data_IF_171159410937
#
_entry.id   IF_171159410937
#
_cell.length_a   1.000
_cell.length_b   1.000
_cell.length_c   1.000
_cell.angle_alpha   90.00
_cell.angle_beta   90.00
_cell.angle_gamma   90.00
#
_symmetry.space_group_name_H-M   'P 1'
#
loop_
_entity.id
_entity.type
_entity.pdbx_description
1 polymer ?
#
# COMPACT_ATOMS: atom_id res chain seq x y z
N UNK A 1 -30.58 -7.40 -17.48
CA UNK A 1 -29.92 -8.51 -16.40
C UNK A 1 -28.96 -7.53 -15.86
N UNK A 2 -28.78 -6.60 -16.35
CA UNK A 2 -27.34 -5.43 -16.28
C UNK A 2 -27.78 -4.40 -14.91
N UNK A 3 -28.80 -4.17 -14.75
CA UNK A 3 -29.56 -3.21 -13.90
C UNK A 3 -28.97 -3.45 -11.98
N UNK A 4 -28.86 -4.64 -11.84
CA UNK A 4 -28.64 -4.50 -10.43
C UNK A 4 -27.57 -5.48 -9.72
N UNK A 5 -26.56 -5.51 -11.00
CA UNK A 5 -25.13 -5.98 -9.93
C UNK A 5 -24.20 -5.56 -11.28
N UNK A 6 -23.22 -4.54 -11.10
CA UNK A 6 -22.94 -4.12 -11.81
C UNK A 6 -20.54 -4.64 -11.55
N UNK A 7 -19.47 -4.36 -12.45
CA UNK A 7 -18.23 -4.33 -11.74
C UNK A 7 -18.04 -5.54 -10.85
N UNK A 8 -18.84 -6.61 -10.94
CA UNK A 8 -18.47 -8.05 -10.52
C UNK A 8 -16.96 -8.73 -10.38
N UNK A 9 -16.51 -8.63 -9.86
CA UNK A 9 -14.65 -9.21 -9.62
C UNK A 9 -14.63 -10.24 -8.24
N UNK A 10 -13.87 -11.31 -8.54
CA UNK A 10 -13.24 -11.63 -7.64
C UNK A 10 -11.67 -12.02 -7.09
N UNK A 11 -11.10 -11.79 -6.15
CA UNK A 11 -9.66 -11.76 -5.61
C UNK A 11 -9.52 -13.08 -4.88
N UNK A 12 -8.66 -13.62 -5.11
CA UNK A 12 -8.04 -14.67 -3.68
C UNK A 12 -6.36 -14.06 -3.46
N UNK A 13 -6.29 -14.14 -2.26
CA UNK A 13 -4.78 -14.02 -1.38
C UNK A 13 -4.38 -15.25 -1.74
N UNK A 14 -4.48 -16.47 -2.47
CA UNK A 14 -4.15 -17.67 -2.98
C UNK A 14 -3.94 -18.28 -1.52
N UNK A 15 -4.54 -18.17 -0.44
CA UNK A 15 -3.47 -18.70 0.81
C UNK A 15 -4.85 -18.97 1.93
N UNK A 16 -6.19 -18.08 2.03
CA UNK A 16 -6.87 -18.58 2.92
C UNK A 16 -8.08 -17.78 2.36
N UNK A 17 -8.38 -17.18 1.58
CA UNK A 17 -9.14 -16.46 1.02
C UNK A 17 -10.02 -16.02 -0.73
N UNK A 18 -10.63 -16.37 -1.29
CA UNK A 18 -11.14 -15.58 -2.71
C UNK A 18 -12.70 -15.09 -2.29
N UNK A 19 -11.94 -13.45 -2.26
CA UNK A 19 -13.12 -12.44 -2.13
C UNK A 19 -13.69 -11.71 -3.48
N UNK A 20 -14.77 -11.92 -3.49
CA UNK A 20 -15.45 -11.52 -4.58
C UNK A 20 -16.93 -10.23 -4.00
N UNK A 21 -16.83 -9.01 -5.23
CA UNK A 21 -17.56 -8.31 -4.82
C UNK A 21 -18.27 -7.92 -6.18
N UNK A 22 -19.43 -6.41 -6.06
CA UNK A 22 -19.84 -6.00 -7.12
C UNK A 22 -20.42 -5.04 -6.59
N UNK A 23 -20.29 -4.06 -6.90
CA UNK A 23 -21.65 -2.86 -7.38
C UNK A 23 -23.20 -2.70 -7.57
N UNK A 24 -23.64 -1.65 -6.42
CA UNK A 24 -25.18 -2.00 -6.82
C UNK A 24 -25.51 -0.44 -7.16
N UNK A 25 -26.70 -0.65 -7.83
CA UNK A 25 -26.62 1.07 -8.56
C UNK A 25 -27.33 1.97 -7.28
N UNK A 26 -27.85 1.04 -6.19
CA UNK A 26 -28.66 1.93 -5.15
C UNK A 26 -28.62 1.40 -3.77
N UNK A 27 -28.49 1.71 -2.95
CA UNK A 27 -28.59 1.29 -1.51
C UNK A 27 -29.09 0.10 -1.39
N UNK A 28 -28.94 -1.12 -1.03
CA UNK A 28 -29.33 -2.61 -0.84
C UNK A 28 -28.62 -3.01 0.37
N UNK A 29 -29.64 -4.07 1.04
CA UNK A 29 -29.28 -5.14 2.07
C UNK A 29 -29.01 -5.95 1.79
N UNK A 30 -27.44 -6.32 1.45
CA UNK A 30 -26.34 -7.22 0.79
C UNK A 30 -26.98 -9.03 1.11
N UNK A 31 -27.20 -8.78 2.47
CA UNK A 31 -27.40 -9.82 2.92
C UNK A 31 -28.75 -10.50 2.73
N UNK A 32 -29.66 -9.62 2.51
CA UNK A 32 -31.03 -9.79 2.09
C UNK A 32 -31.12 -10.08 0.78
N UNK A 33 -30.95 -9.64 0.24
CA UNK A 33 -31.15 -9.45 -1.29
C UNK A 33 -30.58 -10.15 -1.97
N UNK A 34 -29.43 -10.24 -2.39
CA UNK A 34 -28.36 -11.39 -2.46
C UNK A 34 -27.88 -12.47 -1.80
N UNK A 35 -27.76 -13.44 -2.60
CA UNK A 35 -26.96 -14.72 -2.13
C UNK A 35 -25.59 -15.35 -3.33
N UNK A 36 -24.92 -15.62 -2.56
CA UNK A 36 -23.38 -16.19 -3.53
C UNK A 36 -23.33 -17.66 -3.34
N UNK A 37 -23.91 -18.54 -4.13
CA UNK A 37 -23.67 -19.72 -3.76
C UNK A 37 -22.04 -20.40 -4.96
N UNK A 38 -21.26 -20.92 -4.60
CA UNK A 38 -20.22 -21.86 -4.64
C UNK A 38 -20.16 -23.17 -4.75
N UNK A 39 -19.53 -23.68 -6.00
CA UNK A 39 -19.10 -24.84 -5.46
C UNK A 39 -17.68 -25.30 -6.73
N UNK A 40 -16.95 -26.69 -6.57
CA UNK A 40 -15.85 -27.00 -7.50
C UNK A 40 -16.80 -28.06 -8.72
N UNK A 41 -16.01 -28.70 -9.10
CA UNK A 41 -16.27 -30.02 -9.49
C UNK A 41 -16.16 -31.23 -8.33
N UNK A 42 -15.63 -31.06 -7.56
CA UNK A 42 -15.39 -31.82 -6.44
C UNK A 42 -16.14 -32.10 -5.35
N UNK A 43 -16.89 -30.66 -5.03
CA UNK A 43 -17.50 -30.43 -3.94
C UNK A 43 -18.78 -30.21 -4.00
N UNK A 44 -19.84 -30.17 -2.91
CA UNK A 44 -21.04 -29.80 -2.70
C UNK A 44 -20.93 -28.31 -3.17
N UNK A 45 -22.15 -28.10 -3.62
CA UNK A 45 -22.75 -26.41 -3.52
C UNK A 45 -22.84 -26.10 -2.02
N UNK A 46 -22.15 -25.00 -1.74
CA UNK A 46 -22.04 -24.25 -0.48
C UNK A 46 -22.32 -22.57 -0.74
N UNK A 47 -22.55 -21.72 0.18
CA UNK A 47 -23.39 -20.54 0.12
C UNK A 47 -22.36 -19.44 0.90
N UNK A 48 -22.21 -18.68 0.54
CA UNK A 48 -22.01 -17.25 1.08
C UNK A 48 -22.85 -16.50 1.46
N UNK A 49 -22.86 -15.64 2.09
CA UNK A 49 -23.73 -14.64 2.59
C UNK A 49 -23.15 -13.18 2.28
N UNK A 50 -23.82 -12.26 1.25
CA UNK A 50 -23.04 -11.26 1.37
C UNK A 50 -23.20 -9.95 2.34
N UNK A 51 -22.12 -9.38 2.96
CA UNK A 51 -22.32 -8.28 3.46
C UNK A 51 -21.86 -7.32 2.63
N UNK A 52 -22.31 -5.74 3.45
CA UNK A 52 -22.12 -4.62 3.19
C UNK A 52 -21.05 -3.49 2.94
N UNK A 53 -20.24 -3.48 2.09
CA UNK A 53 -19.10 -2.72 2.21
C UNK A 53 -19.08 -1.31 2.78
N UNK A 54 -17.88 -0.48 2.89
CA UNK A 54 -17.79 0.10 3.58
C UNK A 54 -18.82 1.69 2.78
N UNK A 55 -18.94 1.67 1.71
CA UNK A 55 -19.82 2.68 0.63
C UNK A 55 -21.09 1.90 0.90
N UNK A 56 -21.77 1.28 1.44
CA UNK A 56 -23.11 0.61 0.93
C UNK A 56 -23.47 0.16 -0.27
N UNK A 57 -22.22 0.92 -1.12
CA UNK A 57 -23.14 0.57 -2.98
C UNK A 57 -22.02 -0.41 -3.08
N UNK A 58 -21.44 -1.65 -2.20
CA UNK A 58 -20.23 -2.70 -2.57
C UNK A 58 -21.21 -3.96 -1.83
N UNK A 59 -21.73 -4.69 -2.49
CA UNK A 59 -21.60 -5.84 -1.65
C UNK A 59 -20.66 -6.87 -1.59
N UNK A 60 -20.01 -7.24 -0.73
CA UNK A 60 -18.76 -8.21 -0.53
C UNK A 60 -19.00 -9.77 0.05
N UNK A 61 -18.38 -10.75 -0.41
CA UNK A 61 -18.95 -12.00 -0.39
C UNK A 61 -16.85 -12.95 0.27
N UNK A 62 -16.97 -13.20 0.84
CA UNK A 62 -15.96 -14.16 1.17
C UNK A 62 -15.29 -15.41 1.81
N UNK A 63 -14.92 -16.14 1.04
CA UNK A 63 -14.95 -17.37 0.17
C UNK A 63 -13.62 -18.47 0.89
N UNK A 64 -13.60 -19.06 2.00
CA UNK A 64 -12.47 -19.11 2.70
C UNK A 64 -12.35 -20.89 2.84
N UNK A 65 -11.70 -21.47 1.91
CA UNK A 65 -11.46 -22.62 1.52
C UNK A 65 -10.91 -23.50 2.28
N UNK A 66 -10.90 -24.34 2.70
CA UNK A 66 -9.76 -25.27 3.60
C UNK A 66 -8.03 -25.05 3.17
N UNK A 67 -8.06 -25.43 1.47
CA UNK A 67 -6.75 -25.22 0.62
C UNK A 67 -7.07 -24.69 -0.47
N UNK A 68 -6.34 -24.16 -1.13
CA UNK A 68 -6.06 -24.07 -2.84
C UNK A 68 -5.56 -25.01 -3.43
N UNK A 69 -6.17 -24.90 -4.76
CA UNK A 69 -5.30 -26.01 -5.45
C UNK A 69 -5.43 -25.12 -7.13
N UNK A 70 -4.00 -25.43 -7.63
CA UNK A 70 -3.35 -24.34 -8.91
C UNK A 70 -4.78 -24.30 -10.10
N UNK A 71 -5.20 -25.32 -10.22
CA UNK A 71 -6.03 -25.42 -11.35
C UNK A 71 -7.44 -25.72 -11.06
N UNK A 72 -7.86 -25.59 -9.80
CA UNK A 72 -9.41 -25.53 -9.41
C UNK A 72 -10.26 -23.93 -9.91
N UNK A 73 -11.36 -24.63 -10.29
CA UNK A 73 -12.12 -23.58 -10.82
C UNK A 73 -13.46 -23.38 -10.06
N UNK A 74 -13.55 -22.39 -8.97
CA UNK A 74 -15.20 -22.41 -8.14
C UNK A 74 -16.19 -21.81 -9.46
N UNK A 75 -16.99 -22.24 -9.43
CA UNK A 75 -18.46 -22.17 -10.16
C UNK A 75 -19.27 -21.59 -8.96
N UNK A 76 -19.54 -19.97 -9.39
CA UNK A 76 -20.25 -19.24 -8.45
C UNK A 76 -21.41 -18.75 -9.57
N UNK A 77 -22.37 -18.82 -8.38
CA UNK A 77 -24.10 -18.36 -9.26
C UNK A 77 -24.55 -17.17 -8.02
N UNK A 78 -24.53 -16.24 -8.47
CA UNK A 78 -24.79 -15.04 -7.74
C UNK A 78 -26.67 -14.73 -8.17
N UNK A 79 -27.16 -14.71 -6.91
CA UNK A 79 -28.69 -14.52 -7.01
C UNK A 79 -29.43 -13.30 -6.46
N UNK A 80 -30.00 -12.61 -7.09
CA UNK A 80 -31.08 -11.45 -6.60
C UNK A 80 -32.33 -11.71 -6.59
N UNK A 81 -32.64 -11.54 -4.91
CA UNK A 81 -34.38 -11.25 -4.57
C UNK A 81 -34.80 -12.91 -5.41
N UNK A 82 -33.98 -14.05 -4.97
CA UNK A 82 -34.08 -15.30 -5.30
C UNK A 82 -34.87 -15.99 -6.86
N UNK A 83 -34.62 -14.40 -7.92
CA UNK A 83 -34.98 -14.73 -9.21
C UNK A 83 -34.46 -14.55 -10.36
N UNK A 84 -33.55 -13.69 -10.49
CA UNK A 84 -32.08 -13.20 -11.18
C UNK A 84 -30.89 -13.74 -10.59
N UNK A 85 -30.26 -14.41 -11.78
CA UNK A 85 -29.66 -15.55 -11.78
C UNK A 85 -27.98 -14.90 -12.58
N UNK A 86 -26.64 -14.96 -11.68
CA UNK A 86 -25.62 -14.45 -12.92
C UNK A 86 -24.51 -15.71 -12.46
N UNK A 87 -23.98 -16.32 -13.46
CA UNK A 87 -22.82 -17.55 -13.39
C UNK A 87 -21.77 -16.79 -13.65
N UNK A 88 -20.58 -17.24 -13.07
CA UNK A 88 -19.30 -16.86 -13.33
C UNK A 88 -18.30 -18.14 -13.14
N UNK A 89 -17.12 -18.21 -13.46
CA UNK A 89 -16.05 -19.13 -13.01
C UNK A 89 -14.79 -18.46 -12.73
N UNK A 90 -14.44 -18.54 -11.50
CA UNK A 90 -13.01 -18.21 -11.33
C UNK A 90 -12.26 -19.13 -11.04
N UNK A 91 -10.78 -18.76 -11.71
CA UNK A 91 -9.94 -19.97 -10.91
C UNK A 91 -8.91 -18.70 -10.10
N UNK A 92 -8.76 -19.28 -8.64
CA UNK A 92 -7.98 -18.55 -7.91
C UNK A 92 -6.84 -18.11 -8.10
N UNK A 93 -5.65 -19.01 -8.77
CA UNK A 93 -4.12 -18.65 -9.80
C UNK A 93 -4.51 -17.78 -10.37
N UNK A 94 -5.45 -17.57 -11.31
CA UNK A 94 -5.84 -16.22 -12.33
C UNK A 94 -6.61 -14.65 -11.92
N UNK A 95 -6.67 -14.63 -10.65
CA UNK A 95 -6.69 -13.83 -9.53
C UNK A 95 -6.21 -13.46 -8.57
N UNK A 96 -4.96 -13.26 -8.61
CA UNK A 96 -4.19 -13.65 -7.33
C UNK A 96 -3.91 -11.86 -6.83
N UNK A 97 -4.48 -11.70 -5.86
CA UNK A 97 -3.93 -10.20 -5.36
C UNK A 97 -3.36 -10.64 -3.75
N UNK A 98 -2.37 -10.25 -3.75
CA UNK A 98 -1.80 -10.50 -2.55
C UNK A 98 -1.71 -9.72 -1.58
N UNK A 99 -1.77 -10.43 -0.31
CA UNK A 99 -1.68 -9.65 0.63
C UNK A 99 -0.51 -8.48 0.86
N UNK A 100 -0.58 -7.67 1.47
CA UNK A 100 0.43 -6.84 1.95
C UNK A 100 1.53 -6.85 2.67
N UNK A 101 2.99 -6.63 2.34
CA UNK A 101 3.60 -6.69 2.86
C UNK A 101 3.70 -6.02 4.37
N UNK A 102 4.28 -7.17 5.01
CA UNK A 102 4.40 -6.55 6.77
C UNK A 102 5.42 -6.28 7.35
N UNK A 103 5.11 -5.52 8.77
CA UNK A 103 6.71 -5.37 9.53
C UNK A 103 7.59 -4.59 8.86
N UNK A 104 6.85 -3.22 8.07
CA UNK A 104 7.45 -2.58 7.93
C UNK A 104 8.33 -1.16 8.83
N UNK A 105 9.81 -1.50 8.80
CA UNK A 105 10.49 -0.43 9.30
C UNK A 105 11.65 0.54 8.81
N UNK A 106 11.60 1.46 9.42
CA UNK A 106 12.42 2.52 9.09
C UNK A 106 13.87 2.85 9.76
N UNK A 107 14.72 2.31 9.28
CA UNK A 107 16.35 2.92 10.25
C UNK A 107 17.43 4.00 9.37
N UNK A 108 17.96 5.22 9.90
CA UNK A 108 18.77 5.83 9.51
C UNK A 108 20.30 5.11 9.55
N UNK A 109 21.12 5.08 8.57
CA UNK A 109 21.95 4.18 8.45
C UNK A 109 23.51 5.20 8.50
N UNK A 110 24.65 4.94 8.75
CA UNK A 110 25.97 5.55 9.03
C UNK A 110 25.79 6.37 7.06
N UNK A 111 25.55 6.14 6.52
CA UNK A 111 26.22 7.11 5.83
C UNK A 111 24.67 8.09 5.58
N UNK A 112 23.85 8.66 6.16
CA UNK A 112 22.79 10.03 6.41
C UNK A 112 21.86 9.00 5.63
N UNK A 113 21.40 7.73 5.08
CA UNK A 113 20.38 7.24 4.21
C UNK A 113 19.51 6.94 5.17
N UNK A 114 18.27 6.37 4.39
CA UNK A 114 17.33 5.55 5.37
C UNK A 114 16.61 4.09 4.94
N UNK A 115 17.22 3.12 5.94
CA UNK A 115 17.03 1.93 4.74
C UNK A 115 15.56 1.21 5.59
N UNK A 116 14.73 0.84 4.56
CA UNK A 116 13.50 0.61 4.47
C UNK A 116 13.50 -0.47 4.55
N UNK A 117 12.92 -1.43 5.79
CA UNK A 117 12.77 -3.20 5.27
C UNK A 117 11.32 -3.55 5.80
N UNK A 118 10.93 -4.79 4.93
CA UNK A 118 9.71 -5.38 5.33
C UNK A 118 9.68 -6.38 5.26
N UNK A 119 8.65 -7.61 5.46
CA UNK A 119 8.96 -8.75 5.78
C UNK A 119 7.66 -9.49 4.38
N UNK A 120 7.82 -10.79 4.01
CA UNK A 120 6.39 -11.16 3.15
C UNK A 120 5.91 -11.48 4.01
N UNK A 121 4.14 -11.31 3.36
CA UNK A 121 3.50 -11.65 3.97
C UNK A 121 2.85 -13.03 4.18
N UNK A 122 3.73 -13.95 3.49
CA UNK A 122 3.51 -15.12 3.26
C UNK A 122 4.66 -15.99 3.83
N UNK A 123 4.21 -17.46 4.06
CA UNK A 123 5.59 -18.06 4.68
C UNK A 123 4.68 -19.85 4.45
N UNK A 124 5.75 -20.76 4.61
CA UNK A 124 4.91 -21.83 4.10
C UNK A 124 3.94 -22.62 5.59
N UNK A 125 3.13 -23.09 4.88
CA UNK A 125 3.19 -23.89 3.20
C UNK A 125 1.94 -23.14 2.26
N UNK A 126 2.12 -21.75 2.37
CA UNK A 126 1.66 -20.85 1.45
C UNK A 126 1.91 -20.95 0.01
N UNK A 127 1.04 -21.16 -0.62
CA UNK A 127 1.18 -21.56 -2.21
C UNK A 127 2.34 -20.05 -3.06
N UNK A 128 1.81 -19.25 -2.10
CA UNK A 128 2.56 -17.58 -2.86
C UNK A 128 4.53 -17.84 -1.69
N UNK A 129 4.49 -18.36 -0.98
CA UNK A 129 5.53 -18.36 -0.56
C UNK A 129 6.95 -19.13 -1.04
N UNK A 130 7.80 -18.36 -1.03
CA UNK A 130 8.87 -18.36 -1.75
C UNK A 130 9.06 -17.81 -3.48
N UNK A 131 8.07 -17.99 -4.27
CA UNK A 131 7.35 -17.36 -5.16
C UNK A 131 7.83 -16.17 -5.72
N UNK A 132 8.67 -15.86 -6.95
CA UNK A 132 9.07 -14.72 -7.49
C UNK A 132 8.43 -13.52 -7.11
N UNK A 133 8.53 -12.53 -6.49
CA UNK A 133 8.20 -11.34 -6.03
C UNK A 133 8.57 -9.79 -6.41
N UNK A 134 7.80 -8.85 -6.72
CA UNK A 134 8.45 -7.86 -7.01
C UNK A 134 7.85 -6.41 -5.89
N UNK A 135 8.27 -5.54 -5.79
CA UNK A 135 7.73 -4.76 -4.59
C UNK A 135 7.83 -3.12 -5.14
N UNK A 136 7.01 -2.34 -5.34
CA UNK A 136 6.97 -0.87 -5.03
C UNK A 136 7.04 -0.14 -4.04
N UNK A 137 7.72 0.77 -3.67
CA UNK A 137 8.25 1.26 -2.10
C UNK A 137 7.54 2.81 -2.92
N UNK A 138 6.54 3.67 -1.82
CA UNK A 138 5.89 4.64 -2.37
C UNK A 138 6.72 6.02 -0.79
N UNK A 139 7.11 7.05 -0.90
CA UNK A 139 7.40 7.56 0.32
C UNK A 139 7.19 8.90 -0.29
N UNK A 140 6.43 10.18 1.10
CA UNK A 140 6.32 11.67 0.59
C UNK A 140 6.65 12.36 2.10
N UNK A 141 6.48 13.59 2.10
CA UNK A 141 6.06 14.60 2.93
C UNK A 141 4.98 14.49 3.59
N UNK A 142 5.04 14.26 5.08
CA UNK A 142 3.68 14.23 5.53
C UNK A 142 2.41 15.64 5.48
N UNK A 143 2.91 16.77 5.18
CA UNK A 143 2.15 17.54 5.07
C UNK A 143 1.83 18.17 3.30
N UNK A 144 2.08 17.21 2.36
CA UNK A 144 2.27 17.18 1.22
C UNK A 144 2.51 16.01 0.51
N UNK A 145 0.95 15.48 0.54
CA UNK A 145 1.09 14.74 -0.02
C UNK A 145 0.69 14.33 -1.80
N UNK A 146 1.00 15.77 -2.19
CA UNK A 146 0.79 15.55 -3.67
C UNK A 146 2.12 15.20 -4.34
N UNK A 147 3.05 15.48 -3.83
CA UNK A 147 4.48 14.95 -3.87
C UNK A 147 4.90 13.67 -3.55
N UNK A 148 4.04 12.50 -4.15
CA UNK A 148 4.35 11.07 -3.69
C UNK A 148 5.88 10.74 -4.98
N UNK A 149 6.49 9.60 -4.15
CA UNK A 149 7.96 9.29 -4.62
C UNK A 149 7.71 7.92 -4.91
N UNK A 150 7.78 7.50 -6.50
CA UNK A 150 6.88 5.46 -6.02
C UNK A 150 8.32 5.24 -7.15
N UNK A 151 9.01 4.06 -6.35
CA UNK A 151 10.31 3.17 -6.98
C UNK A 151 9.84 1.66 -7.25
N UNK A 152 9.99 1.16 -8.31
CA UNK A 152 9.66 -0.27 -8.42
C UNK A 152 11.03 -1.13 -8.42
N UNK A 153 11.09 -1.99 -7.64
CA UNK A 153 11.89 -2.41 -7.14
C UNK A 153 11.62 -4.77 -7.46
N UNK A 154 12.30 -4.60 -8.66
CA UNK A 154 12.16 -5.30 -9.92
C UNK A 154 12.84 -6.90 -9.48
N UNK A 155 13.24 -7.09 -8.18
CA UNK A 155 14.19 -8.26 -7.65
C UNK A 155 13.64 -8.83 -6.13
N UNK A 156 13.88 -10.11 -5.57
CA UNK A 156 13.01 -10.34 -4.58
C UNK A 156 13.78 -9.58 -3.31
N UNK A 157 14.69 -8.31 -3.43
CA UNK A 157 14.76 -7.46 -2.26
C UNK A 157 13.66 -7.21 -1.40
N UNK A 158 14.19 -7.10 0.07
CA UNK A 158 13.04 -6.71 1.37
C UNK A 158 13.72 -5.60 2.16
N UNK A 159 14.47 -5.01 1.29
CA UNK A 159 14.53 -3.64 1.59
C UNK A 159 14.89 -2.37 0.43
N UNK A 160 15.05 -1.11 0.93
CA UNK A 160 15.39 -0.27 0.02
C UNK A 160 15.88 0.90 0.79
N UNK A 161 17.04 1.42 0.17
CA UNK A 161 17.66 2.71 0.78
C UNK A 161 17.35 3.73 0.27
N UNK A 162 16.51 4.66 0.81
CA UNK A 162 16.03 5.90 0.72
C UNK A 162 16.84 7.16 0.53
N UNK A 163 17.83 7.74 0.10
CA UNK A 163 18.54 8.05 -0.81
C UNK A 163 18.69 9.81 0.11
N UNK A 164 19.33 10.03 1.26
CA UNK A 164 19.50 11.65 2.10
C UNK A 164 19.13 12.64 1.25
N UNK A 165 20.02 12.60 0.10
CA UNK A 165 19.94 13.54 -1.57
C UNK A 165 18.42 13.60 -2.00
N UNK A 166 17.69 12.90 -1.90
CA UNK A 166 16.43 13.05 -2.25
C UNK A 166 15.45 13.49 -1.14
N UNK A 167 16.01 13.76 -0.05
CA UNK A 167 14.80 14.17 0.74
C UNK A 167 15.04 15.53 1.37
N UNK A 168 14.21 16.27 1.58
CA UNK A 168 14.68 17.61 2.76
C UNK A 168 14.40 17.63 3.66
N UNK A 169 15.34 18.38 4.70
CA UNK A 169 16.30 18.42 5.96
C UNK A 169 14.85 18.76 6.82
N UNK A 170 14.82 18.45 8.19
CA UNK A 170 14.08 18.96 8.92
C UNK A 170 12.29 18.89 8.87
N UNK A 171 11.97 17.65 7.63
CA UNK A 171 10.55 17.29 7.32
C UNK A 171 10.45 15.78 7.54
N UNK A 172 8.92 15.58 8.37
CA UNK A 172 8.70 14.74 8.17
C UNK A 172 8.03 13.39 6.95
N UNK A 173 8.25 12.38 7.11
CA UNK A 173 8.07 11.67 6.01
C UNK A 173 7.65 10.12 6.33
N UNK A 174 6.67 9.96 5.35
CA UNK A 174 5.88 8.48 5.31
C UNK A 174 6.06 7.75 4.01
N UNK A 175 6.41 6.55 4.67
CA UNK A 175 6.68 5.13 3.28
C UNK A 175 5.74 4.35 3.66
N UNK A 176 5.68 3.44 2.50
CA UNK A 176 4.62 2.23 2.11
C UNK A 176 5.45 1.57 1.36
N UNK A 177 4.70 -0.17 1.31
CA UNK A 177 5.26 -0.94 0.31
C UNK A 177 4.07 -1.78 -0.12
N UNK A 178 4.29 -2.01 -1.38
CA UNK A 178 3.32 -3.27 -1.93
C UNK A 178 4.03 -3.95 -2.74
N UNK A 179 3.51 -5.33 -3.19
CA UNK A 179 3.87 -6.84 -3.64
C UNK A 179 3.28 -7.15 -5.08
N UNK A 180 3.37 -7.61 -5.51
CA UNK A 180 3.07 -8.66 -7.23
C UNK A 180 4.09 -8.94 -7.67
N UNK A 181 3.39 -10.62 -7.40
CA UNK A 181 4.03 -11.96 -8.21
C UNK A 181 4.09 -12.23 -9.39
N UNK A 182 5.20 -12.39 -9.80
CA UNK A 182 5.28 -12.59 -11.12
C UNK A 182 5.17 -13.91 -11.94
N UNK A 183 5.03 -15.00 -11.58
CA UNK A 183 4.81 -16.07 -11.72
C UNK A 183 2.35 -16.45 -12.10
N UNK A 184 2.19 -15.38 -11.85
CA UNK A 184 0.97 -15.37 -11.86
C UNK A 184 -0.19 -13.73 -12.49
N UNK A 185 -0.89 -14.24 -13.35
CA UNK A 185 -1.59 -13.04 -13.83
C UNK A 185 -2.21 -12.08 -12.34
N UNK A 186 -1.18 -11.75 -11.58
CA UNK A 186 -1.35 -11.22 -10.33
C UNK A 186 -1.48 -9.55 -10.21
N UNK A 187 -2.72 -9.21 -9.07
CA UNK A 187 -2.89 -7.64 -9.25
C UNK A 187 -1.56 -7.10 -8.13
N UNK A 188 -1.37 -6.02 -7.87
CA UNK A 188 -0.80 -5.49 -7.03
C UNK A 188 -1.70 -5.57 -5.42
N UNK A 189 -0.97 -5.63 -4.63
CA UNK A 189 -1.78 -5.56 -3.12
C UNK A 189 -2.04 -4.59 -3.14
N UNK A 190 -3.05 -4.23 -1.69
CA UNK A 190 -3.18 -2.69 -1.02
C UNK A 190 -1.15 -2.53 -0.60
N UNK A 191 -1.21 -1.38 -0.51
CA UNK A 191 -0.63 -0.66 0.14
C UNK A 191 0.10 -1.30 1.95
N UNK A 192 1.01 -1.58 2.44
CA UNK A 192 1.35 -1.81 3.67
C UNK A 192 0.96 -0.84 4.77
N UNK A 193 0.94 -1.18 5.96
CA UNK A 193 0.92 0.12 7.11
C UNK A 193 2.05 1.05 6.72
N UNK A 194 2.00 2.12 7.05
CA UNK A 194 2.56 3.10 6.64
C UNK A 194 3.31 3.43 8.08
N UNK A 195 4.84 3.46 7.69
CA UNK A 195 6.08 3.92 8.54
C UNK A 195 6.42 5.18 8.58
N UNK A 196 6.70 6.22 9.79
CA UNK A 196 6.63 7.44 9.60
C UNK A 196 8.23 7.55 10.09
N UNK A 197 9.56 8.94 9.48
CA UNK A 197 10.57 9.06 9.44
C UNK A 197 10.38 10.22 9.58
N UNK A 198 11.59 10.69 10.69
CA UNK A 198 11.94 12.62 10.60
C UNK A 198 13.10 12.61 9.84
N UNK A 199 13.53 13.10 9.29
CA UNK A 199 14.78 13.90 8.67
C UNK A 199 15.73 15.27 9.01
N UNK A 200 16.28 14.79 9.97
CA UNK A 200 16.61 16.18 10.80
C UNK A 200 17.35 16.95 10.10
N UNK A 201 17.60 18.68 10.43
CA UNK A 201 18.13 19.70 10.11
C UNK A 201 19.18 19.40 10.97
N UNK A 202 20.17 18.81 10.32
CA UNK A 202 21.48 19.07 10.69
C UNK A 202 22.28 20.49 10.23
N UNK A 203 22.62 21.19 10.47
CA UNK A 203 23.59 22.65 11.04
C UNK A 203 24.50 22.46 10.24
N UNK A 204 24.65 22.68 8.61
CA UNK A 204 26.44 22.27 8.38
C UNK A 204 27.41 23.17 8.92
N UNK A 205 28.33 23.17 8.24
CA UNK A 205 29.56 23.87 8.81
C UNK A 205 29.24 25.66 7.62
N UNK A 206 28.46 24.95 6.37
CA UNK A 206 28.31 26.12 5.55
C UNK A 206 27.07 27.17 6.41
N UNK A 207 26.40 26.49 6.53
CA UNK A 207 24.55 27.07 7.19
C UNK A 207 25.59 28.06 8.72
N UNK A 208 26.51 27.58 8.94
CA UNK A 208 26.83 28.54 10.47
C UNK A 208 27.62 30.24 9.81
N UNK A 209 28.65 29.52 8.70
CA UNK A 209 29.54 29.76 7.98
C UNK A 209 28.45 31.30 7.35
N UNK A 210 27.03 30.98 6.51
CA UNK A 210 26.71 31.83 6.18
C UNK A 210 25.81 33.08 6.75
N UNK A 211 25.72 32.61 8.14
CA UNK A 211 24.72 33.48 8.99
C UNK A 211 26.13 33.99 9.94
N UNK A 212 27.26 33.28 9.85
CA UNK A 212 27.82 34.12 11.16
C UNK A 212 28.75 35.38 10.40
N UNK A 213 29.07 35.59 8.77
CA UNK A 213 29.41 35.96 8.20
C UNK A 213 28.72 37.73 7.82
N UNK A 214 27.80 37.75 7.52
CA UNK A 214 26.60 39.04 7.90
C UNK A 214 26.45 39.42 9.35
N UNK A 215 26.11 38.38 10.69
CA UNK A 215 26.60 39.03 11.56
C UNK A 215 27.93 39.98 12.14
N UNK A 216 28.62 38.57 11.67
CA UNK A 216 30.13 39.75 11.81
C UNK A 216 30.27 41.09 11.43
N UNK A 217 30.03 41.43 9.92
CA UNK A 217 29.97 42.41 9.21
C UNK A 217 29.39 43.19 9.92
N UNK A 218 27.65 43.44 10.40
CA UNK A 218 26.99 44.06 10.65
C UNK A 218 27.96 44.77 12.24
N UNK A 219 28.41 44.07 13.10
CA UNK A 219 29.08 44.09 14.22
C UNK A 219 30.39 44.84 13.76
N UNK A 220 31.72 44.75 13.00
CA UNK A 220 32.34 45.39 12.68
C UNK A 220 31.68 46.85 12.31
N UNK A 221 30.91 47.14 11.55
CA UNK A 221 30.23 48.34 10.91
C UNK A 221 29.63 49.21 12.12
N UNK A 222 29.05 48.69 13.05
CA UNK A 222 28.66 49.32 14.37
C UNK A 222 29.56 49.72 15.38
N UNK A 223 30.59 49.13 15.00
CA UNK A 223 31.92 49.48 16.34
C UNK A 223 32.64 50.52 15.45
N UNK A 224 32.41 50.22 14.02
CA UNK A 224 33.64 51.89 13.53
C UNK A 224 32.93 52.71 13.31
N UNK A 225 31.09 52.89 13.12
CA UNK A 225 30.54 53.89 13.51
C UNK A 225 30.62 54.46 15.10
N UNK A 226 30.57 54.01 15.97
CA UNK A 226 30.71 53.86 17.23
C UNK A 226 32.28 54.57 17.52
N UNK A 227 33.29 54.22 16.77
CA UNK A 227 34.48 54.52 16.87
C UNK A 227 34.35 55.72 16.25
N UNK A 228 33.91 56.10 14.99
CA UNK A 228 33.93 57.20 14.69
C UNK A 228 33.38 58.20 15.27
N UNK A 229 32.93 58.21 16.23
CA UNK A 229 31.55 59.23 16.91
C UNK A 229 32.68 59.44 18.36
N UNK A 230 33.25 58.79 19.01
CA UNK A 230 34.06 58.59 20.11
C UNK A 230 35.66 59.40 19.52
N UNK A 231 36.16 59.43 18.84
CA UNK A 231 37.13 60.23 18.00
C UNK A 231 36.41 61.38 17.47
N UNK A 232 35.20 62.06 17.34
CA UNK A 232 35.01 63.38 16.68
C UNK A 232 34.22 64.39 17.90
N UNK A 233 34.42 63.77 18.56
CA UNK A 233 33.71 64.62 20.02
C UNK A 233 34.93 64.94 20.54
#
# INVERSE_FOLDING_TARGET
>A
AAEHVQEFACFSDYDKELVCHWKVPAQVNCSEEFLLSYRTYFSPKNVCVPENGKDSLRCTCTICPDYFVSALTYILTLTFNGTDTWNYNVTPAEVVKPRAPKNLTIKKVENGNFNLNWEEAYSPPSMLSGQPVIYEVKYWRKQHTTEVSVKAINYQAKNFEIAASSLRRGYDYVASVRCNYTDYPAYWSEWSEEVEFHYDYQVTAEDILQMAVPVSCILIMAVSVMCYFCFTK
#
